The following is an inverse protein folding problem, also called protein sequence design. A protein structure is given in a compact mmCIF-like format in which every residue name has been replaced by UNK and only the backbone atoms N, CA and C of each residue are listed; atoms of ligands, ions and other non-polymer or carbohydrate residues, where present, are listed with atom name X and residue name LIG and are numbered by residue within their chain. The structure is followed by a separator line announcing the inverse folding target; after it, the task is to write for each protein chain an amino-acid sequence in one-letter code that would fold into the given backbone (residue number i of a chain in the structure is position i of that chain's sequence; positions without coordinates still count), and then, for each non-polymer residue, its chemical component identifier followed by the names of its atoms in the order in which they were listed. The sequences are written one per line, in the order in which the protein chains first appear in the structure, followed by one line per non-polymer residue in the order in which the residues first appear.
data_IF_558122733109
#
_entry.id   IF_558122733109
#
_cell.length_a   1.000
_cell.length_b   1.000
_cell.length_c   1.000
_cell.angle_alpha   90.00
_cell.angle_beta   90.00
_cell.angle_gamma   90.00
#
_symmetry.space_group_name_H-M   'P 1'
#
loop_
_entity.id
_entity.type
_entity.pdbx_description
1 polymer ?
#
# COMPACT_ATOMS: atom_id res chain seq x y z
N UNK A 1 -9.72 2.96 -17.43
CA UNK A 1 -8.34 3.91 -16.13
C UNK A 1 -7.43 4.32 -16.37
N UNK A 2 -6.49 3.35 -16.42
CA UNK A 2 -5.03 3.77 -16.67
C UNK A 2 -4.30 4.80 -17.79
N UNK A 3 -5.51 4.26 -18.84
CA UNK A 3 -5.03 5.13 -19.99
C UNK A 3 -5.66 6.42 -19.23
N UNK A 4 -6.60 6.87 -18.66
CA UNK A 4 -7.16 8.16 -18.69
C UNK A 4 -5.94 8.60 -17.53
N UNK A 5 -5.83 7.97 -16.28
CA UNK A 5 -4.45 8.42 -15.64
C UNK A 5 -3.36 8.96 -16.12
N UNK A 6 -3.03 8.41 -16.93
CA UNK A 6 -1.55 8.42 -17.96
C UNK A 6 -1.59 9.49 -18.42
N UNK A 7 -2.39 10.32 -18.95
CA UNK A 7 -2.80 11.59 -19.50
C UNK A 7 -2.54 12.48 -18.40
N UNK A 8 -2.60 12.60 -17.01
CA UNK A 8 -2.11 13.35 -15.81
C UNK A 8 -0.32 13.45 -15.56
N UNK A 9 0.47 12.68 -16.96
CA UNK A 9 1.82 12.45 -16.37
C UNK A 9 2.19 12.25 -15.20
N UNK A 10 1.90 11.27 -14.24
CA UNK A 10 1.99 10.81 -13.20
C UNK A 10 3.37 9.85 -13.43
N UNK A 11 3.77 9.62 -12.17
CA UNK A 11 5.32 8.74 -12.74
C UNK A 11 5.05 7.30 -12.33
N UNK A 12 4.13 7.07 -11.49
CA UNK A 12 3.94 5.71 -11.48
C UNK A 12 2.03 5.70 -11.33
N UNK A 13 1.78 4.25 -11.42
CA UNK A 13 0.40 3.60 -11.21
C UNK A 13 1.07 2.16 -10.44
N UNK A 14 -0.44 2.49 -8.88
CA UNK A 14 -0.25 1.33 -8.49
C UNK A 14 -1.59 0.17 -9.23
N UNK A 15 -1.53 -1.01 -9.95
CA UNK A 15 -2.43 -1.73 -10.63
C UNK A 15 -2.82 -3.15 -9.75
N UNK A 16 -4.12 -3.36 -8.96
CA UNK A 16 -4.81 -4.50 -8.60
C UNK A 16 -4.64 -5.58 -9.56
N UNK A 17 -4.75 -6.70 -9.28
CA UNK A 17 -4.82 -7.36 -10.30
C UNK A 17 -6.16 -7.80 -10.15
N UNK A 18 -6.70 -8.38 -11.45
CA UNK A 18 -8.48 -8.76 -11.79
C UNK A 18 -8.64 -9.86 -10.60
N UNK A 19 -9.41 -9.83 -10.08
CA UNK A 19 -10.02 -9.56 -8.27
C UNK A 19 -11.48 -10.63 -8.29
N UNK A 20 -12.40 -10.55 -9.20
CA UNK A 20 -13.36 -11.40 -9.33
C UNK A 20 -13.46 -13.03 -9.11
N UNK A 21 -12.59 -13.54 -10.61
CA UNK A 21 -12.11 -14.62 -10.21
C UNK A 21 -10.94 -14.98 -9.43
N UNK A 22 -11.48 -16.12 -9.04
CA UNK A 22 -10.47 -16.98 -7.73
C UNK A 22 -9.83 -17.76 -8.45
N UNK A 23 -8.80 -18.39 -7.89
CA UNK A 23 -7.52 -19.50 -8.71
C UNK A 23 -7.01 -19.24 -9.53
N UNK A 24 -6.87 -17.95 -10.26
CA UNK A 24 -6.36 -18.10 -11.42
C UNK A 24 -5.09 -18.27 -11.45
N UNK A 25 -4.46 -18.96 -12.90
CA UNK A 25 -3.41 -19.02 -12.75
C UNK A 25 -2.24 -17.94 -13.08
N UNK A 26 -0.69 -18.36 -13.03
CA UNK A 26 0.02 -17.10 -12.86
C UNK A 26 0.38 -16.38 -14.15
N UNK A 27 -0.01 -17.59 -15.47
CA UNK A 27 0.23 -17.56 -16.80
C UNK A 27 -1.31 -16.31 -16.82
N UNK A 28 -2.40 -16.30 -16.13
CA UNK A 28 -4.16 -16.04 -16.78
C UNK A 28 -3.47 -14.19 -15.69
N UNK A 29 -2.78 -13.91 -14.27
CA UNK A 29 -2.57 -12.36 -14.17
C UNK A 29 -1.37 -12.33 -14.75
N UNK A 30 -0.42 -12.76 -15.65
CA UNK A 30 0.82 -12.04 -16.62
C UNK A 30 0.01 -11.51 -17.61
N UNK A 31 -0.64 -12.48 -18.43
CA UNK A 31 -1.79 -11.65 -19.44
C UNK A 31 -2.35 -10.43 -19.08
N UNK A 32 -2.86 -10.76 -17.62
CA UNK A 32 -3.83 -9.57 -17.11
C UNK A 32 -2.81 -8.21 -17.22
N UNK A 33 -1.84 -8.43 -16.61
CA UNK A 33 -0.49 -7.06 -16.41
C UNK A 33 -0.27 -6.58 -17.95
N UNK A 34 -0.05 -7.94 -18.56
CA UNK A 34 0.58 -7.49 -19.78
C UNK A 34 -0.57 -6.65 -21.22
N UNK A 35 -1.67 -6.69 -20.87
CA UNK A 35 -2.99 -6.30 -21.54
C UNK A 35 -2.94 -4.58 -21.17
N UNK A 36 -2.66 -4.94 -19.85
CA UNK A 36 -3.34 -3.32 -19.27
C UNK A 36 -1.87 -2.29 -19.47
N UNK A 37 -0.33 -2.48 -19.59
CA UNK A 37 0.81 -1.96 -19.75
C UNK A 37 0.34 -2.04 -21.39
N UNK A 38 0.27 -2.81 -22.47
CA UNK A 38 0.23 -2.89 -23.45
C UNK A 38 -0.81 -1.97 -24.41
N UNK A 39 -1.65 -1.80 -23.72
CA UNK A 39 -3.32 -0.91 -24.18
C UNK A 39 -2.74 0.96 -23.79
N UNK A 40 -2.16 0.80 -22.77
CA UNK A 40 -1.86 2.14 -22.24
C UNK A 40 -0.75 2.71 -22.96
N UNK A 41 0.03 1.86 -23.26
CA UNK A 41 0.90 2.19 -24.64
C UNK A 41 1.99 3.07 -24.06
N UNK A 42 1.94 3.99 -22.95
CA UNK A 42 2.87 5.35 -22.88
C UNK A 42 4.49 4.22 -21.99
N UNK A 43 5.61 4.33 -22.57
CA UNK A 43 6.64 3.88 -22.47
C UNK A 43 7.19 4.44 -21.24
N UNK A 44 6.82 5.63 -20.48
CA UNK A 44 7.48 6.16 -19.58
C UNK A 44 7.00 6.06 -18.14
N UNK A 45 5.38 5.43 -18.33
CA UNK A 45 4.59 5.23 -17.41
C UNK A 45 5.06 3.68 -16.39
N UNK A 46 5.63 3.94 -15.24
CA UNK A 46 5.71 3.11 -14.58
C UNK A 46 5.02 2.62 -14.17
N UNK A 47 4.42 1.31 -12.93
CA UNK A 47 3.64 0.02 -12.81
C UNK A 47 4.24 -0.33 -11.59
N UNK A 48 3.32 -0.02 -10.43
CA UNK A 48 3.83 -1.05 -9.13
C UNK A 48 2.18 -2.18 -9.23
N UNK A 49 3.01 -3.04 -9.27
CA UNK A 49 2.27 -4.32 -8.75
C UNK A 49 1.43 -3.83 -7.18
N UNK A 50 0.08 -4.46 -6.79
CA UNK A 50 -0.31 -4.78 -5.86
C UNK A 50 -1.05 -6.04 -6.23
N UNK A 51 -0.04 -6.57 -4.18
CA UNK A 51 -0.63 -7.86 -3.92
C UNK A 51 -1.18 -7.66 -2.63
N UNK A 52 -2.62 -7.44 -2.61
CA UNK A 52 -3.30 -8.10 -1.31
C UNK A 52 -4.45 -9.28 -1.78
N UNK A 53 -3.75 -10.72 -1.48
CA UNK A 53 -4.47 -11.93 -1.93
C UNK A 53 -5.73 -12.25 -0.75
N UNK A 54 -5.75 -11.54 0.92
CA UNK A 54 -6.81 -11.55 1.60
C UNK A 54 -8.43 -10.85 0.96
N UNK A 55 -7.45 -9.63 -0.25
CA UNK A 55 -9.09 -9.33 -0.52
C UNK A 55 -9.06 -9.34 -2.28
N UNK A 56 -8.09 -9.55 -2.77
CA UNK A 56 -8.22 -10.20 -3.75
C UNK A 56 -8.74 -11.12 -4.58
N UNK A 57 -7.97 -12.08 -3.45
CA UNK A 57 -8.11 -13.50 -3.55
C UNK A 57 -7.00 -14.11 -4.95
N UNK A 58 -6.20 -13.33 -5.35
CA UNK A 58 -5.24 -13.95 -5.96
C UNK A 58 -3.49 -12.98 -5.91
N UNK A 59 -2.92 -14.26 -5.57
CA UNK A 59 -1.39 -14.09 -5.43
C UNK A 59 -0.86 -13.20 -6.45
N UNK A 60 0.05 -12.49 -6.10
CA UNK A 60 1.17 -12.07 -6.95
C UNK A 60 2.43 -13.06 -6.88
N UNK A 61 3.10 -14.10 -7.20
CA UNK A 61 3.91 -14.68 -6.59
C UNK A 61 5.67 -14.10 -7.79
N UNK A 62 6.62 -14.96 -7.17
CA UNK A 62 8.10 -14.46 -7.66
C UNK A 62 8.15 -14.59 -9.09
N UNK A 63 7.30 -15.72 -9.84
CA UNK A 63 7.37 -16.12 -11.08
C UNK A 63 6.65 -15.34 -11.86
N UNK A 64 5.62 -14.64 -10.98
CA UNK A 64 4.95 -13.43 -11.90
C UNK A 64 5.42 -12.12 -11.86
N UNK A 65 5.91 -11.87 -10.74
CA UNK A 65 6.92 -10.71 -10.95
C UNK A 65 8.08 -11.08 -11.84
N UNK A 66 8.82 -11.92 -11.93
CA UNK A 66 10.03 -12.64 -12.83
C UNK A 66 9.88 -11.88 -14.24
N UNK A 67 8.60 -13.06 -14.63
CA UNK A 67 8.06 -12.68 -15.74
C UNK A 67 7.72 -11.61 -16.34
N UNK A 68 7.09 -10.88 -15.67
CA UNK A 68 6.54 -9.37 -15.59
C UNK A 68 7.55 -7.83 -15.73
N UNK A 69 8.93 -8.56 -15.23
CA UNK A 69 10.10 -7.66 -15.79
C UNK A 69 10.66 -8.35 -16.58
N UNK A 70 10.66 -9.29 -16.76
CA UNK A 70 11.22 -9.32 -18.42
C UNK A 70 10.27 -9.09 -19.30
N UNK A 71 9.20 -9.08 -19.31
CA UNK A 71 8.62 -8.46 -20.72
C UNK A 71 8.76 -6.72 -20.22
N UNK A 72 8.98 -6.46 -19.73
CA UNK A 72 8.54 -4.95 -19.28
C UNK A 72 9.39 -4.15 -18.35
N UNK A 73 11.06 -4.23 -18.66
CA UNK A 73 11.84 -4.10 -17.41
C UNK A 73 11.99 -2.43 -17.32
N UNK A 74 11.48 -1.85 -17.94
CA UNK A 74 11.51 -0.26 -17.94
C UNK A 74 9.97 0.35 -17.02
N UNK A 75 8.73 -0.71 -17.27
CA UNK A 75 7.99 -0.27 -16.93
C UNK A 75 6.99 -0.74 -15.54
N UNK A 76 7.30 -1.92 -15.62
CA UNK A 76 7.33 -3.07 -14.13
C UNK A 76 8.62 -2.53 -12.96
N UNK A 77 7.90 -1.52 -11.60
CA UNK A 77 9.50 -1.33 -11.13
C UNK A 77 9.24 -1.43 -9.76
N UNK A 78 8.05 -1.60 -9.27
CA UNK A 78 7.71 -2.22 -7.93
C UNK A 78 6.61 -2.97 -7.62
N UNK A 79 6.62 -2.94 -6.27
CA UNK A 79 5.28 -3.74 -5.73
C UNK A 79 4.53 -3.37 -4.66
N UNK A 80 3.57 -3.02 -4.32
CA UNK A 80 3.08 -2.94 -2.92
C UNK A 80 2.68 -4.20 -2.87
N UNK A 81 3.20 -4.93 -1.10
CA UNK A 81 2.94 -6.07 -0.85
C UNK A 81 2.14 -5.97 0.97
N UNK A 82 0.77 -6.18 0.61
CA UNK A 82 0.00 -6.29 1.62
C UNK A 82 -0.86 -8.02 2.06
N UNK A 83 -0.03 -9.11 1.90
CA UNK A 83 -0.47 -9.92 2.55
C UNK A 83 -0.15 -10.02 4.12
N UNK A 84 0.91 -9.30 4.71
CA UNK A 84 0.94 -9.42 5.80
C UNK A 84 2.26 -10.39 6.01
N UNK A 85 2.99 -11.38 5.20
CA UNK A 85 3.91 -11.80 5.16
C UNK A 85 5.10 -11.39 5.10
N UNK A 86 6.24 -11.04 6.21
CA UNK A 86 7.42 -9.85 6.04
C UNK A 86 8.60 -10.92 5.77
N UNK A 87 8.61 -12.40 6.02
CA UNK A 87 9.10 -13.58 5.04
C UNK A 87 9.20 -13.28 3.73
N UNK A 88 8.01 -13.11 3.13
CA UNK A 88 8.10 -13.25 1.33
C UNK A 88 8.30 -11.51 1.05
N UNK A 89 8.07 -10.84 1.72
CA UNK A 89 8.96 -9.42 1.26
C UNK A 89 10.01 -9.17 1.55
N UNK A 90 10.97 -10.11 2.50
CA UNK A 90 12.21 -10.02 2.41
C UNK A 90 13.13 -10.92 1.41
N UNK A 91 12.08 -11.70 1.56
CA UNK A 91 12.80 -12.83 -0.23
C UNK A 91 12.66 -11.41 -1.23
N UNK A 92 11.49 -10.96 -1.74
CA UNK A 92 11.27 -9.90 -2.55
C UNK A 92 12.06 -8.81 -2.70
N UNK A 93 12.73 -8.21 -1.53
CA UNK A 93 13.76 -7.17 -1.70
C UNK A 93 15.28 -7.88 -1.81
N UNK A 94 15.71 -8.84 -1.64
CA UNK A 94 16.38 -9.61 -1.47
C UNK A 94 17.03 -9.91 -3.18
N UNK A 95 15.84 -10.65 -3.58
CA UNK A 95 15.94 -11.41 -4.99
C UNK A 95 16.21 -10.41 -6.53
N UNK A 96 14.86 -9.41 -6.25
CA UNK A 96 15.26 -8.39 -7.11
C UNK A 96 15.67 -6.94 -6.87
N UNK A 97 16.92 -7.06 -7.36
CA UNK A 97 17.56 -5.59 -6.61
C UNK A 97 17.39 -4.02 -6.99
N UNK A 98 16.65 -4.07 -8.27
CA UNK A 98 15.96 -2.72 -8.61
C UNK A 98 14.47 -2.65 -8.54
N UNK A 99 13.84 -3.51 -7.88
CA UNK A 99 12.22 -3.52 -7.40
C UNK A 99 12.20 -2.73 -6.45
N UNK A 100 11.48 -1.92 -6.62
CA UNK A 100 10.94 -1.07 -5.23
C UNK A 100 9.90 -1.83 -4.76
N UNK A 101 10.26 -2.38 -3.39
CA UNK A 101 9.30 -3.11 -2.48
C UNK A 101 8.51 -2.08 -1.50
N UNK A 102 7.14 -2.14 -1.48
CA UNK A 102 6.65 -0.67 -0.38
C UNK A 102 5.68 -1.80 0.59
N UNK A 103 5.83 -1.47 1.68
CA UNK A 103 5.19 -2.59 2.87
C UNK A 103 3.34 -2.08 2.61
N UNK A 104 2.50 -2.35 2.70
CA UNK A 104 1.58 -2.39 2.97
C UNK A 104 1.28 -1.74 4.07
N UNK A 105 1.77 -2.50 5.25
CA UNK A 105 1.23 -2.68 7.03
C UNK A 105 2.58 -1.28 7.47
N UNK A 106 2.25 -0.41 7.93
CA UNK A 106 2.96 0.30 9.08
C UNK A 106 3.62 -0.45 10.25
N UNK A 107 3.24 -1.36 10.17
CA UNK A 107 4.01 -2.30 11.67
C UNK A 107 5.29 -3.07 10.55
N UNK A 108 5.01 -3.38 9.33
CA UNK A 108 6.18 -4.36 8.53
C UNK A 108 7.31 -3.12 8.17
N UNK A 109 6.47 -1.72 8.10
CA UNK A 109 7.60 -0.80 7.42
C UNK A 109 8.74 -0.69 6.89
N UNK A 110 8.93 -0.15 8.59
CA UNK A 110 10.84 -0.52 9.38
C UNK A 110 11.15 -1.59 8.89
N UNK A 111 10.95 -2.85 9.28
CA UNK A 111 11.66 -3.68 9.19
C UNK A 111 11.94 -4.13 7.51
N UNK A 112 10.91 -3.68 6.56
CA UNK A 112 11.18 -3.80 5.62
C UNK A 112 11.85 -2.73 4.77
N UNK A 113 12.17 -1.49 4.89
CA UNK A 113 13.13 -0.95 4.80
C UNK A 113 14.39 -0.93 5.34
N UNK A 114 14.94 -1.57 6.34
CA UNK A 114 16.34 -2.10 7.08
C UNK A 114 16.81 -2.90 6.13
N UNK A 115 15.77 -3.80 5.14
CA UNK A 115 16.48 -4.79 4.25
C UNK A 115 16.17 -4.66 3.09
N UNK A 116 16.00 -3.12 2.43
CA UNK A 116 16.18 -2.64 1.34
C UNK A 116 14.85 -2.15 0.85
N UNK A 117 13.39 -2.58 1.56
CA UNK A 117 12.49 -2.15 0.59
C UNK A 117 11.96 -0.44 0.73
N UNK A 118 11.67 -0.36 -0.21
CA UNK A 118 11.80 1.57 -0.47
C UNK A 118 10.49 2.56 -0.09
N UNK A 119 9.99 1.99 1.35
CA UNK A 119 8.66 2.28 1.95
C UNK A 119 7.65 1.62 2.56
N UNK A 120 6.68 2.68 2.25
CA UNK A 120 5.61 1.84 2.61
C UNK A 120 4.37 2.67 1.59
N UNK A 121 3.20 2.04 1.43
CA UNK A 121 1.97 2.89 0.99
C UNK A 121 0.72 2.14 1.71
N UNK A 122 0.28 2.95 2.79
CA UNK A 122 -0.02 2.55 3.87
C UNK A 122 -1.91 3.05 3.87
N UNK A 123 -3.28 2.59 4.31
CA UNK A 123 -4.33 3.64 4.47
C UNK A 123 -4.03 4.42 5.95
N UNK A 124 -3.49 4.38 6.86
CA UNK A 124 -3.04 5.31 7.82
C UNK A 124 -2.49 6.13 7.82
N UNK A 125 -1.32 6.31 6.42
CA UNK A 125 -0.93 7.85 5.73
C UNK A 125 -1.87 8.88 5.48
N UNK A 126 -2.82 8.80 5.31
CA UNK A 126 -3.72 9.67 5.50
C UNK A 126 -3.82 10.73 6.59
N UNK A 127 -3.57 9.53 7.60
CA UNK A 127 -3.41 10.41 9.14
C UNK A 127 -2.55 10.33 9.56
N UNK A 128 -1.26 9.63 9.77
CA UNK A 128 -0.06 9.94 10.41
C UNK A 128 0.79 9.36 9.40
N UNK A 129 0.93 9.99 7.93
CA UNK A 129 1.66 10.31 7.05
C UNK A 129 3.00 10.37 7.25
N UNK A 130 3.21 12.13 8.29
CA UNK A 130 4.38 12.80 8.76
C UNK A 130 5.40 11.71 9.11
N UNK A 131 4.45 11.23 10.54
CA UNK A 131 4.94 9.89 11.27
C UNK A 131 5.29 8.94 10.76
N UNK A 132 5.46 8.41 9.46
CA UNK A 132 5.28 6.82 8.95
C UNK A 132 6.46 7.61 8.18
N UNK A 133 6.60 8.33 7.24
CA UNK A 133 7.70 9.30 6.23
C UNK A 133 8.49 9.33 7.15
N UNK A 134 8.74 9.71 8.84
CA UNK A 134 10.16 10.00 9.32
C UNK A 134 10.48 8.94 9.63
N UNK A 135 9.48 7.58 9.95
CA UNK A 135 10.06 6.29 10.56
C UNK A 135 10.91 5.70 9.48
N UNK A 136 10.13 5.59 8.51
CA UNK A 136 10.72 4.96 7.03
C UNK A 136 12.24 5.64 6.27
N UNK A 137 12.22 7.13 6.77
CA UNK A 137 13.15 8.20 5.69
C UNK A 137 14.61 7.91 6.73
N UNK A 138 14.32 7.50 8.34
CA UNK A 138 15.33 7.55 8.76
C UNK A 138 15.77 6.33 10.14
N UNK A 139 15.23 5.07 8.83
CA UNK A 139 15.48 3.57 9.30
C UNK A 139 16.57 2.72 9.29
N UNK A 140 18.35 4.13 9.32
CA UNK A 140 19.32 3.57 9.35
C UNK A 140 20.30 4.66 10.27
N UNK A 141 19.25 5.66 10.68
CA UNK A 141 19.76 6.27 12.10
C UNK A 141 18.89 6.20 13.47
N UNK A 142 18.22 5.05 13.22
CA UNK A 142 17.35 4.51 14.67
C UNK A 142 18.11 4.59 16.23
N UNK A 143 19.38 4.18 15.94
CA UNK A 143 19.68 4.67 17.39
C UNK A 143 20.27 5.61 17.73
N UNK A 144 20.35 6.65 17.18
CA UNK A 144 20.75 8.00 17.28
C UNK A 144 20.14 9.11 17.08
N UNK A 145 18.20 8.61 17.02
CA UNK A 145 17.21 9.22 17.36
C UNK A 145 16.60 9.01 18.77
N UNK A 146 16.35 10.07 19.25
CA UNK A 146 15.81 9.68 20.54
C UNK A 146 14.56 9.44 20.39
N UNK A 147 14.16 8.76 21.55
CA UNK A 147 12.43 8.27 20.95
C UNK A 147 11.96 7.59 19.77
N UNK A 148 12.90 7.36 18.57
CA UNK A 148 12.60 6.61 17.65
C UNK A 148 11.57 5.25 17.83
N UNK A 149 12.24 4.31 19.04
CA UNK A 149 10.95 3.08 19.17
C UNK A 149 9.67 3.61 20.15
N UNK A 150 9.47 4.87 20.33
CA UNK A 150 8.14 4.94 21.23
C UNK A 150 7.57 5.99 20.04
N UNK A 151 7.90 6.56 18.42
CA UNK A 151 7.36 6.91 17.75
C UNK A 151 7.07 5.62 16.63
N UNK A 152 7.99 4.77 16.45
CA UNK A 152 7.70 2.89 15.82
C UNK A 152 5.85 2.92 16.40
N UNK A 153 6.14 2.66 17.90
CA UNK A 153 5.27 2.15 18.46
C UNK A 153 4.19 2.94 18.44
N UNK A 154 3.71 4.11 18.09
CA UNK A 154 2.90 5.46 18.22
C UNK A 154 2.38 4.92 17.17
N UNK A 155 3.05 4.38 15.83
CA UNK A 155 2.57 4.14 14.71
C UNK A 155 1.92 3.03 14.18
N UNK A 156 2.40 2.22 15.09
CA UNK A 156 1.52 0.74 14.98
C UNK A 156 0.49 0.63 15.96
N UNK A 157 0.26 1.60 16.60
CA UNK A 157 -0.79 1.69 17.89
C UNK A 157 -2.09 2.56 16.80
N UNK A 158 -1.74 3.66 16.20
CA UNK A 158 -2.07 4.19 15.17
C UNK A 158 -3.04 3.01 14.59
N UNK A 159 -2.46 2.14 13.88
CA UNK A 159 -2.99 1.63 12.90
C UNK A 159 -3.73 0.13 13.10
N UNK A 160 -3.60 -0.04 14.31
CA UNK A 160 -3.99 -1.24 15.27
C UNK A 160 -5.79 -0.78 15.62
N UNK A 161 -5.75 0.87 16.30
CA UNK A 161 -6.75 1.46 16.51
C UNK A 161 -7.67 1.42 15.35
N UNK A 162 -7.30 2.05 14.17
CA UNK A 162 -8.25 2.21 12.77
C UNK A 162 -8.62 1.22 12.64
N UNK A 163 -7.49 0.25 12.31
CA UNK A 163 -8.30 -2.02 12.13
C UNK A 163 -8.95 -2.37 13.23
N UNK A 164 -9.50 -1.42 14.39
CA UNK A 164 -10.58 -2.32 15.19
C UNK A 164 -11.90 -2.11 14.30
N UNK A 165 -12.12 -1.02 13.48
CA UNK A 165 -13.13 -0.43 12.78
C UNK A 165 -13.06 -0.54 11.54
N UNK A 166 -14.23 -0.60 10.62
CA UNK A 166 -14.48 -0.42 9.61
C UNK A 166 -13.13 0.48 8.62
N UNK A 167 -12.18 0.26 8.07
CA UNK A 167 -10.89 1.07 8.38
C UNK A 167 -11.46 2.55 7.41
N UNK A 168 -12.18 2.36 6.13
CA UNK A 168 -12.48 3.32 5.19
C UNK A 168 -13.54 4.29 6.47
N UNK A 169 -14.61 3.83 6.80
CA UNK A 169 -15.02 4.24 7.64
C UNK A 169 -14.41 5.70 8.71
N UNK A 170 -13.50 4.60 9.40
CA UNK A 170 -13.13 5.60 10.60
C UNK A 170 -12.14 6.28 10.21
N UNK A 171 -11.24 6.09 9.25
CA UNK A 171 -10.49 7.35 8.58
C UNK A 171 -11.25 8.33 7.87
N UNK A 172 -12.50 8.60 7.61
CA UNK A 172 -13.41 9.59 6.89
C UNK A 172 -14.08 10.13 8.23
N UNK A 173 -14.37 9.62 8.98
CA UNK A 173 -14.84 10.18 10.44
C UNK A 173 -13.59 11.48 10.90
N UNK A 174 -12.26 10.20 11.54
CA UNK A 174 -11.55 10.99 11.58
C UNK A 174 -11.06 12.30 10.86
N UNK A 175 -10.85 12.31 9.66
CA UNK A 175 -10.84 13.08 8.60
C UNK A 175 -12.04 14.22 8.94
N UNK A 176 -13.13 14.03 8.95
CA UNK A 176 -13.73 14.78 9.40
C UNK A 176 -14.09 15.83 10.67
N UNK A 177 -13.71 15.19 11.79
CA UNK A 177 -13.45 16.03 13.29
C UNK A 177 -12.21 16.87 12.76
N UNK A 178 -11.05 16.01 12.27
CA UNK A 178 -9.84 17.13 11.85
C UNK A 178 -9.59 17.79 11.19
N UNK A 179 -10.61 18.29 10.45
CA UNK A 179 -10.59 19.02 9.44
C UNK A 179 -12.13 20.07 9.66
N UNK A 180 -12.59 19.66 10.64
CA UNK A 180 -14.22 20.33 10.98
C UNK A 180 -15.24 20.80 8.97
N UNK A 181 -15.12 19.33 8.64
CA UNK A 181 -15.67 19.30 7.75
C UNK A 181 -16.37 18.02 7.11
N UNK A 182 -17.72 18.38 7.31
CA UNK A 182 -18.71 17.13 7.72
C UNK A 182 -18.89 16.29 6.00
N UNK A 183 -18.36 16.82 4.69
CA UNK A 183 -17.83 15.80 3.45
C UNK A 183 -17.68 14.98 3.32
N UNK A 184 -16.76 14.76 4.02
CA UNK A 184 -15.85 13.44 4.99
C UNK A 184 -16.63 12.50 5.22
N UNK A 185 -17.91 12.23 6.02
CA UNK A 185 -18.77 11.49 6.04
C UNK A 185 -19.98 10.82 5.39
N UNK A 186 -19.24 11.12 4.12
CA UNK A 186 -19.77 10.95 2.69
C UNK A 186 -19.78 9.49 2.10
N UNK A 187 -20.23 8.27 3.09
CA UNK A 187 -19.64 7.01 2.67
C UNK A 187 -20.70 6.35 1.63
N UNK A 188 -20.48 5.59 0.46
CA UNK A 188 -21.21 4.73 -0.49
C UNK A 188 -21.35 3.33 0.38
N UNK A 189 -22.44 3.21 0.24
CA UNK A 189 -22.95 1.53 0.34
C UNK A 189 -21.78 0.58 -0.32
N UNK A 190 -21.20 -0.85 0.13
CA UNK A 190 -21.87 -1.55 1.47
C UNK A 190 -21.09 -0.53 2.45
N UNK A 191 -20.55 -0.06 2.16
CA UNK A 191 -20.04 0.90 3.71
C UNK A 191 -20.91 1.33 4.20
N UNK A 192 -20.54 1.43 5.92
CA UNK A 192 -21.69 2.50 6.78
C UNK A 192 -21.26 3.74 7.12
N UNK A 193 -21.66 4.63 7.54
CA UNK A 193 -20.64 5.75 8.43
C UNK A 193 -20.71 5.50 9.66
N UNK A 194 -19.59 5.81 9.92
CA UNK A 194 -19.14 5.79 11.37
C UNK A 194 -20.14 6.72 12.55
N UNK A 195 -20.86 5.89 13.30
CA UNK A 195 -22.28 6.90 14.48
C UNK A 195 -20.88 7.24 15.27
N UNK A 196 -21.34 8.71 15.84
CA UNK A 196 -20.73 8.95 17.09
C UNK A 196 -19.12 9.26 16.90
N UNK A 197 -18.06 9.68 16.10
CA UNK A 197 -16.67 9.25 16.26
C UNK A 197 -16.14 10.19 17.44
N UNK A 198 -16.77 11.03 17.27
CA UNK A 198 -16.59 12.24 18.87
C UNK A 198 -16.60 11.18 20.20
N UNK A 199 -17.28 10.00 20.35
CA UNK A 199 -17.25 9.55 21.36
C UNK A 199 -16.77 8.21 21.46
N UNK A 200 -15.75 8.03 20.91
CA UNK A 200 -15.15 7.24 20.27
C UNK A 200 -13.39 6.92 20.85
N UNK A 201 -13.35 7.50 21.87
CA UNK A 201 -11.74 7.86 22.75
C UNK A 201 -10.69 7.01 22.23
N UNK A 202 -11.12 5.69 21.50
CA UNK A 202 -9.91 5.13 20.73
C UNK A 202 -9.58 5.14 19.84
N UNK A 203 -10.39 6.65 19.04
CA UNK A 203 -10.45 7.15 17.80
C UNK A 203 -9.32 8.74 17.67
N UNK A 204 -9.79 9.21 18.56
CA UNK A 204 -9.31 10.78 18.60
C UNK A 204 -8.52 10.76 20.22
N UNK A 205 -8.32 9.78 21.10
CA UNK A 205 -7.82 10.21 22.24
C UNK A 205 -5.85 9.80 21.95
#
# INVERSE_FOLDING_TARGET
YSKEVAKFKVKAILVLPAFYYKNVSNEGVIEFYKRVIEEVGDSDLKYILYNIPHVSGVSIGFEVIEQLIKLFPNNVVGMKESSGDLDNMLKITKFFNEFSLFSGSDSLALKVCKRGGAGAITATSNISGKLLSFIVNNHKEESSIDNFQELQLLQVKIRETLFTHESVSALKAFMSVKQDNQEWNRINPPLLRMENPQNNKTIIG
#
